data_IF_394596572641
#
_entry.id   IF_394596572641
#
_cell.length_a   1.000
_cell.length_b   1.000
_cell.length_c   1.000
_cell.angle_alpha   90.00
_cell.angle_beta   90.00
_cell.angle_gamma   90.00
#
_symmetry.space_group_name_H-M   'P 1'
#
loop_
_entity.id
_entity.type
_entity.pdbx_description
1 polymer ?
#
# COMPACT_ATOMS: atom_id res chain seq x y z
N UNK A 1 15.99 -5.46 -8.55
CA UNK A 1 15.75 -5.14 -7.33
C UNK A 1 16.34 -5.13 -6.52
N UNK A 2 17.44 -4.21 -5.96
CA UNK A 2 18.66 -4.09 -4.88
C UNK A 2 18.14 -4.08 -3.76
N UNK A 3 18.59 -4.08 -2.50
CA UNK A 3 17.79 -3.62 -1.00
C UNK A 3 19.17 -3.35 -0.93
N UNK A 4 18.78 -2.15 0.06
CA UNK A 4 20.24 -1.33 0.90
C UNK A 4 19.91 -1.10 2.26
N UNK A 5 19.35 -2.15 2.71
CA UNK A 5 18.69 -2.29 4.20
C UNK A 5 17.03 -2.66 4.26
N UNK A 6 16.34 -2.60 5.63
CA UNK A 6 14.88 -2.74 5.39
C UNK A 6 14.18 -1.55 4.72
N UNK A 7 13.18 -2.05 4.16
CA UNK A 7 12.68 -1.85 3.19
C UNK A 7 11.12 -1.66 3.20
N UNK A 8 10.58 -1.36 2.46
CA UNK A 8 8.76 -0.99 2.06
C UNK A 8 8.57 -0.96 0.60
N UNK A 9 7.63 -1.63 0.20
CA UNK A 9 7.00 -1.82 -0.96
C UNK A 9 5.53 -1.84 -1.20
N UNK A 10 4.74 -0.25 -1.41
CA UNK A 10 3.16 -0.08 -1.56
C UNK A 10 2.55 0.34 -2.44
N UNK A 11 1.34 0.40 -2.69
CA UNK A 11 0.02 0.63 -3.51
C UNK A 11 -1.02 1.26 -2.77
N UNK A 12 -0.99 2.53 -2.95
CA UNK A 12 -2.24 3.11 -1.92
C UNK A 12 -3.30 3.77 -3.22
N UNK A 13 -4.58 4.17 -2.13
CA UNK A 13 -5.96 4.35 -3.06
C UNK A 13 -6.49 5.10 -2.88
N UNK A 14 -6.95 5.55 -3.28
CA UNK A 14 -8.46 7.12 -2.84
C UNK A 14 -7.75 8.49 -2.23
N UNK A 15 -6.65 8.62 -3.07
CA UNK A 15 -5.62 9.82 -1.67
C UNK A 15 -6.85 11.09 -2.47
N UNK A 16 -7.52 11.60 -1.44
CA UNK A 16 -8.19 12.78 -1.71
C UNK A 16 -8.73 13.42 -0.39
N UNK A 17 -8.60 15.08 -0.57
CA UNK A 17 -8.13 15.67 0.72
C UNK A 17 -7.70 14.87 1.63
N UNK A 18 -8.51 13.72 2.68
CA UNK A 18 -7.54 13.75 4.03
C UNK A 18 -7.52 12.13 4.32
N UNK A 19 -7.84 11.98 3.22
CA UNK A 19 -7.82 10.16 3.93
C UNK A 19 -7.37 9.16 2.19
N UNK A 20 -6.80 8.40 3.04
CA UNK A 20 -5.91 7.22 1.78
C UNK A 20 -5.88 5.55 2.44
N UNK A 21 -6.34 4.54 1.41
CA UNK A 21 -6.00 3.14 1.93
C UNK A 21 -4.92 2.70 1.04
N UNK A 22 -3.66 2.72 1.81
CA UNK A 22 -2.57 1.48 1.37
C UNK A 22 -2.28 0.10 1.70
N UNK A 23 -1.77 -0.76 1.12
CA UNK A 23 -1.25 -1.87 1.32
C UNK A 23 0.25 -2.06 1.31
N UNK A 24 0.96 -2.59 2.07
CA UNK A 24 2.45 -2.49 1.72
C UNK A 24 3.23 -3.71 2.35
N UNK A 25 4.24 -4.28 1.56
CA UNK A 25 5.30 -5.40 2.05
C UNK A 25 6.60 -4.48 2.83
N UNK A 26 6.63 -5.13 3.48
CA UNK A 26 7.46 -4.71 4.60
C UNK A 26 8.24 -5.84 5.63
N UNK A 27 9.59 -5.36 5.57
CA UNK A 27 10.26 -5.64 6.84
C UNK A 27 10.89 -4.57 7.75
N UNK A 28 10.48 -3.53 7.89
CA UNK A 28 10.35 -2.35 8.96
C UNK A 28 9.79 -1.93 10.01
N UNK A 29 8.83 -3.26 10.14
CA UNK A 29 8.33 -3.17 11.33
C UNK A 29 8.48 -4.07 12.73
N UNK A 30 8.81 -2.97 13.80
CA UNK A 30 8.86 -3.29 15.52
C UNK A 30 10.03 -3.99 15.79
N UNK A 31 11.13 -4.36 15.00
CA UNK A 31 12.37 -5.23 15.52
C UNK A 31 11.47 -7.03 15.12
N UNK A 32 10.57 -6.61 14.20
CA UNK A 32 10.26 -8.11 13.79
C UNK A 32 11.16 -8.48 12.37
N UNK A 33 11.68 -9.36 12.47
CA UNK A 33 12.61 -10.51 11.79
C UNK A 33 11.96 -10.56 10.55
N UNK A 34 10.83 -10.83 10.75
CA UNK A 34 10.06 -11.52 9.18
C UNK A 34 8.94 -10.10 8.54
N UNK A 35 9.27 -10.24 7.80
CA UNK A 35 8.63 -9.36 6.59
C UNK A 35 6.92 -9.84 7.02
N UNK A 36 6.13 -8.38 6.94
CA UNK A 36 4.86 -8.66 6.93
C UNK A 36 3.94 -7.95 5.92
N UNK A 37 2.81 -8.35 5.21
CA UNK A 37 1.64 -7.26 4.41
C UNK A 37 1.00 -6.54 5.41
N UNK A 38 0.90 -5.70 5.33
CA UNK A 38 -0.27 -4.53 6.53
C UNK A 38 -0.61 -3.28 5.03
N UNK A 39 -1.85 -3.54 5.39
CA UNK A 39 -2.39 -2.71 4.88
C UNK A 39 -3.66 -1.82 6.41
N UNK A 40 -3.48 -0.10 5.92
CA UNK A 40 -4.16 0.45 6.53
C UNK A 40 -5.33 2.13 5.80
N UNK A 41 -5.94 2.54 6.83
CA UNK A 41 -6.63 3.65 6.38
C UNK A 41 -6.07 4.58 7.47
N UNK A 42 -6.15 5.76 6.64
CA UNK A 42 -5.36 6.75 7.21
C UNK A 42 -6.18 7.67 7.13
N UNK A 43 -6.48 8.76 8.27
CA UNK A 43 -7.22 9.99 8.00
C UNK A 43 -6.12 11.29 8.37
N UNK A 44 -5.64 11.71 6.97
CA UNK A 44 -4.40 13.00 7.42
C UNK A 44 -4.49 14.16 8.56
N UNK A 45 -6.66 14.71 8.52
CA UNK A 45 -7.17 15.20 9.16
C UNK A 45 -6.89 14.92 10.84
N UNK A 46 -7.52 13.69 11.31
CA UNK A 46 -7.36 12.94 12.54
C UNK A 46 -6.15 12.54 12.73
N UNK A 47 -5.28 12.85 12.06
CA UNK A 47 -4.09 11.26 11.89
C UNK A 47 -4.26 10.51 12.59
N UNK A 48 -5.22 9.68 12.32
CA UNK A 48 -6.16 8.07 12.94
C UNK A 48 -5.47 7.34 11.78
N UNK A 49 -4.71 6.63 12.28
CA UNK A 49 -4.31 5.53 11.79
C UNK A 49 -4.98 3.91 11.63
N UNK A 50 -5.87 2.95 11.15
CA UNK A 50 -6.43 2.05 11.49
C UNK A 50 -5.80 1.20 10.59
N UNK A 51 -5.42 0.13 11.52
CA UNK A 51 -4.75 -1.06 10.94
C UNK A 51 -6.19 -1.90 10.74
N UNK A 52 -5.91 -2.33 8.99
CA UNK A 52 -6.88 -2.60 8.07
C UNK A 52 -6.56 -4.39 8.36
N UNK A 53 -5.65 -5.10 8.30
CA UNK A 53 -4.51 -6.06 8.00
C UNK A 53 -3.13 -5.90 8.57
N UNK A 54 -2.76 -6.80 9.19
CA UNK A 54 -1.52 -7.02 9.27
C UNK A 54 -1.11 -8.74 9.40
N UNK A 55 -0.32 -9.30 8.80
CA UNK A 55 0.38 -10.63 8.80
C UNK A 55 1.16 -10.72 8.01
N UNK A 56 2.30 -11.47 8.94
CA UNK A 56 3.49 -12.42 7.90
C UNK A 56 3.19 -12.91 6.86
N UNK A 57 3.95 -12.26 5.59
CA UNK A 57 4.39 -12.55 4.12
C UNK A 57 5.61 -12.61 3.84
N UNK A 58 5.95 -13.28 3.09
CA UNK A 58 7.11 -13.18 2.16
C UNK A 58 7.67 -11.95 1.41
N UNK A 59 8.90 -11.68 1.95
CA UNK A 59 9.38 -10.54 0.94
C UNK A 59 9.10 -10.42 -0.66
N UNK A 60 8.94 -10.03 -1.27
CA UNK A 60 8.50 -9.88 -2.94
C UNK A 60 10.28 -10.33 -3.20
N UNK A 61 10.54 -11.46 -4.22
CA UNK A 61 11.65 -12.00 -4.71
C UNK A 61 12.53 -10.97 -5.47
N UNK A 62 13.59 -10.53 -5.42
CA UNK A 62 14.50 -9.92 -5.80
C UNK A 62 14.64 -10.66 -7.46
N UNK A 63 14.97 -9.30 -8.12
CA UNK A 63 15.00 -9.86 -9.73
C UNK A 63 13.98 -10.80 -10.27
N UNK A 64 12.87 -10.34 -9.88
CA UNK A 64 11.05 -10.97 -10.07
C UNK A 64 10.47 -9.74 -10.22
N UNK A 65 9.55 -10.34 -11.49
CA UNK A 65 8.43 -9.66 -11.57
C UNK A 65 7.64 -10.22 -10.41
N UNK A 66 7.08 -9.23 -9.58
CA UNK A 66 5.47 -9.43 -8.77
C UNK A 66 4.16 -8.38 -9.75
N UNK A 67 3.24 -8.72 -9.07
CA UNK A 67 1.87 -7.99 -9.53
C UNK A 67 1.35 -7.64 -8.02
N UNK A 68 1.11 -6.14 -7.77
CA UNK A 68 0.21 -5.89 -6.72
C UNK A 68 -0.98 -5.28 -7.16
N UNK A 69 -2.09 -5.84 -6.89
CA UNK A 69 -3.55 -5.01 -7.21
C UNK A 69 -4.06 -4.70 -6.02
N UNK A 70 -4.67 -3.49 -5.75
CA UNK A 70 -5.42 -2.88 -4.68
C UNK A 70 -6.30 -2.48 -5.42
N UNK A 71 -7.90 -2.98 -4.61
CA UNK A 71 -9.09 -2.49 -5.32
C UNK A 71 -9.81 -1.95 -4.15
N UNK A 72 -10.19 -1.02 -4.58
CA UNK A 72 -11.44 0.14 -3.44
C UNK A 72 -12.48 -0.05 -3.84
N UNK A 73 -13.61 0.08 -3.13
CA UNK A 73 -14.88 0.03 -4.06
C UNK A 73 -15.95 0.43 -2.26
N UNK A 74 -16.79 1.48 -2.82
CA UNK A 74 -17.44 1.81 -1.44
C UNK A 74 -16.47 2.08 -0.57
N UNK A 75 -17.20 1.28 0.66
CA UNK A 75 -16.52 0.84 1.79
C UNK A 75 -15.55 -0.33 1.85
N UNK A 76 -15.79 -0.95 0.91
CA UNK A 76 -14.55 -2.53 0.95
C UNK A 76 -13.35 -2.20 -0.08
N UNK A 77 -12.25 -3.07 0.72
CA UNK A 77 -11.29 -2.83 0.06
C UNK A 77 -10.83 -4.29 -0.44
N UNK A 78 -10.10 -4.68 -1.01
CA UNK A 78 -8.85 -6.32 -1.69
C UNK A 78 -7.41 -5.77 -2.24
N UNK A 79 -6.46 -6.59 -1.26
CA UNK A 79 -5.50 -6.54 -1.37
C UNK A 79 -4.89 -8.07 -2.54
N UNK A 80 -3.99 -8.09 -3.30
CA UNK A 80 -3.53 -9.39 -3.64
C UNK A 80 -1.83 -9.10 -3.91
N UNK A 81 -1.35 -10.77 -4.25
CA UNK A 81 0.02 -10.18 -4.62
C UNK A 81 0.21 -11.53 -5.80
N UNK A 82 0.24 -11.20 -6.68
CA UNK A 82 0.58 -12.35 -7.93
C UNK A 82 -1.00 -13.11 -8.05
N UNK A 83 -2.11 -12.25 -8.07
CA UNK A 83 -2.98 -12.99 -8.37
C UNK A 83 -3.74 -13.27 -6.83
N UNK A 84 -2.89 -14.01 -6.09
CA UNK A 84 -3.11 -14.23 -4.81
C UNK A 84 -4.15 -13.10 -4.22
N UNK A 85 -5.23 -13.26 -3.42
CA UNK A 85 -5.37 -12.44 -2.51
C UNK A 85 -5.23 -12.81 -1.72
N UNK A 86 -4.73 -11.53 -0.77
CA UNK A 86 -3.64 -11.23 0.65
C UNK A 86 -4.73 -11.44 1.40
N UNK A 87 -5.75 -10.07 1.40
CA UNK A 87 -6.83 -9.79 2.25
C UNK A 87 -7.93 -8.67 1.62
N UNK A 88 -8.93 -9.03 2.48
CA UNK A 88 -10.51 -7.83 2.14
C UNK A 88 -10.51 -7.22 3.21
N UNK A 89 -11.47 -6.51 3.27
CA UNK A 89 -12.74 -5.69 4.26
C UNK A 89 -13.36 -6.56 5.28
N UNK A 90 -12.74 -6.69 6.32
CA UNK A 90 -13.82 -7.85 7.55
C UNK A 90 -12.50 -9.12 7.85
N UNK A 91 -11.62 -9.35 6.67
CA UNK A 91 -10.55 -10.51 7.34
C UNK A 91 -10.07 -10.33 9.05
N UNK A 92 -10.02 -10.82 10.27
CA UNK A 92 -9.48 -10.68 10.63
C UNK A 92 -8.26 -11.48 10.71
N UNK A 93 -7.15 -10.28 11.70
CA UNK A 93 -5.59 -10.40 11.77
C UNK A 93 -5.39 -10.38 13.15
N UNK A 94 -4.14 -10.91 13.44
CA UNK A 94 -3.75 -10.95 14.81
C UNK A 94 -2.64 -9.80 14.92
N UNK A 95 -3.11 -9.05 15.90
CA UNK A 95 -2.11 -7.83 16.54
C UNK A 95 -1.54 -8.54 17.64
N UNK A 96 -0.30 -8.28 17.87
CA UNK A 96 0.69 -8.46 19.10
C UNK A 96 0.87 -7.12 19.71
N UNK A 97 0.32 -7.01 20.55
CA UNK A 97 0.36 -5.71 22.04
C UNK A 97 0.67 -6.08 22.84
N UNK A 98 1.93 -5.47 23.27
CA UNK A 98 2.17 -5.52 24.87
C UNK A 98 2.72 -7.35 25.09
N UNK A 99 2.44 -8.02 24.06
CA UNK A 99 2.72 -9.82 24.48
C UNK A 99 1.34 -10.00 24.52
N UNK A 100 0.15 -10.14 24.55
CA UNK A 100 -0.96 -10.45 23.97
C UNK A 100 -1.47 -10.31 22.46
N UNK A 101 -1.64 -11.70 22.16
CA UNK A 101 -2.58 -11.50 20.88
C UNK A 101 -3.93 -11.06 20.98
N UNK A 102 -4.61 -10.23 19.95
CA UNK A 102 -5.08 -9.59 20.07
C UNK A 102 -6.24 -9.85 18.41
N UNK A 103 -7.06 -10.72 18.54
CA UNK A 103 -7.58 -10.62 17.05
C UNK A 103 -8.62 -9.25 17.02
N UNK A 104 -8.27 -8.99 15.74
CA UNK A 104 -8.85 -7.74 15.25
C UNK A 104 -9.56 -8.63 13.99
N UNK A 105 -11.15 -7.68 14.12
CA UNK A 105 -11.58 -7.76 12.91
C UNK A 105 -11.89 -6.44 12.11
N UNK A 106 -11.40 -5.49 11.36
CA UNK A 106 -11.46 -4.41 10.81
C UNK A 106 -13.31 -3.98 10.17
N UNK A 107 -13.86 -3.39 10.66
CA UNK A 107 -14.61 -2.16 10.22
C UNK A 107 -14.70 -2.15 8.57
N UNK A 108 -15.72 -2.23 7.91
CA UNK A 108 -15.86 -0.94 6.90
C UNK A 108 -15.45 -0.11 6.72
N UNK A 109 -14.23 0.28 5.72
CA UNK A 109 -13.59 1.33 5.50
C UNK A 109 -14.31 2.53 5.10
N UNK A 110 -14.07 3.72 5.81
CA UNK A 110 -14.76 4.92 5.08
C UNK A 110 -15.31 4.89 4.08
N UNK A 111 -16.67 5.00 3.33
CA UNK A 111 -17.18 5.42 1.55
C UNK A 111 -16.34 6.40 1.07
N UNK A 112 -15.56 6.56 0.23
CA UNK A 112 -15.20 7.73 -0.26
C UNK A 112 -14.98 7.97 -2.29
N UNK A 113 -15.48 8.20 -2.59
CA UNK A 113 -16.11 7.69 -4.15
C UNK A 113 -15.11 8.50 -5.30
N UNK A 114 -13.79 9.39 -4.58
CA UNK A 114 -12.66 10.11 -5.50
C UNK A 114 -11.51 10.20 -4.72
N UNK A 115 -9.96 10.37 -5.99
CA UNK A 115 -8.68 10.44 -5.42
C UNK A 115 -7.78 10.05 -6.01
N UNK A 116 -6.71 10.15 -5.90
CA UNK A 116 -5.15 10.00 -6.26
C UNK A 116 -4.78 8.36 -6.04
N UNK A 117 -3.99 8.40 -6.99
CA UNK A 117 -3.09 6.52 -6.52
C UNK A 117 -1.86 6.88 -6.65
N UNK A 118 -1.04 5.83 -5.59
CA UNK A 118 0.62 6.01 -5.56
C UNK A 118 0.77 4.96 -5.60
N UNK A 119 2.58 5.12 -6.04
CA UNK A 119 3.41 3.85 -5.20
C UNK A 119 4.40 4.08 -4.43
N UNK A 120 4.48 3.73 -3.53
CA UNK A 120 5.91 3.84 -2.57
C UNK A 120 6.77 3.27 -2.07
N UNK A 121 7.83 3.17 -1.94
CA UNK A 121 9.05 2.18 -2.12
C UNK A 121 10.60 3.65 -1.32
N UNK A 122 10.61 2.38 -0.25
CA UNK A 122 11.78 2.34 0.72
C UNK A 122 12.88 1.94 0.56
N UNK A 123 13.97 1.79 0.41
CA UNK A 123 15.44 1.21 0.49
C UNK A 123 15.66 0.12 -0.34
N UNK A 124 14.75 0.08 -1.32
CA UNK A 124 14.67 -0.56 -2.85
C UNK A 124 14.69 0.34 -4.08
N UNK A 125 15.61 -0.51 -4.71
CA UNK A 125 15.40 0.19 -6.25
C UNK A 125 14.23 -0.75 -6.89
N UNK A 126 13.23 -0.03 -7.52
CA UNK A 126 12.13 -0.82 -8.35
C UNK A 126 12.19 -0.51 -9.78
N UNK A 127 11.44 -1.36 -10.44
CA UNK A 127 10.82 -1.07 -11.87
C UNK A 127 9.56 -1.02 -11.70
N UNK A 128 9.06 -0.22 -12.44
CA UNK A 128 7.33 -0.39 -12.42
C UNK A 128 6.88 -0.47 -14.07
N UNK A 129 5.73 -1.39 -14.27
CA UNK A 129 5.65 -1.68 -15.69
C UNK A 129 4.10 -2.33 -15.28
N UNK A 130 3.43 -2.18 -16.37
CA UNK A 130 2.23 -2.66 -17.04
C UNK A 130 1.45 -1.90 -15.40
N UNK A 131 1.40 -0.52 -15.67
CA UNK A 131 0.55 0.39 -14.64
C UNK A 131 -1.06 0.22 -15.35
N UNK A 132 -1.86 0.12 -14.39
CA UNK A 132 -3.23 -0.29 -14.86
C UNK A 132 -4.35 0.67 -13.79
N UNK A 133 -4.92 1.80 -14.52
CA UNK A 133 -5.96 2.16 -12.79
C UNK A 133 -7.39 1.81 -13.33
N UNK A 134 -8.29 1.41 -12.65
CA UNK A 134 -9.59 1.48 -13.11
C UNK A 134 -10.44 2.32 -12.22
N UNK A 135 -11.84 2.75 -12.65
CA UNK A 135 -12.46 3.43 -11.87
C UNK A 135 -13.53 4.76 -12.02
N UNK A 136 -14.94 4.86 -11.83
CA UNK A 136 -15.81 5.37 -12.57
C UNK A 136 -15.10 7.18 -12.31
N UNK A 137 -14.91 7.70 -13.81
CA UNK A 137 -14.38 9.52 -13.93
C UNK A 137 -12.64 8.78 -14.14
N UNK A 138 -12.10 7.99 -14.01
CA UNK A 138 -10.41 8.09 -14.19
C UNK A 138 -10.55 8.43 -15.64
N UNK A 139 -9.66 9.79 -15.79
CA UNK A 139 -9.09 10.17 -17.21
C UNK A 139 -7.80 8.84 -17.97
N UNK A 140 -7.94 8.93 -19.27
CA UNK A 140 -6.89 7.77 -19.43
C UNK A 140 -7.54 6.46 -19.27
N UNK A 141 -8.81 5.46 -19.79
CA UNK A 141 -8.71 4.23 -19.73
C UNK A 141 -8.08 3.02 -20.33
N UNK A 142 -6.60 2.65 -19.43
CA UNK A 142 -6.23 2.03 -20.36
C UNK A 142 -4.38 1.60 -19.45
N UNK A 143 -3.48 1.04 -20.13
CA UNK A 143 -2.11 0.87 -19.81
C UNK A 143 -1.47 2.06 -19.68
N UNK A 144 -1.36 2.87 -18.65
CA UNK A 144 -0.12 4.21 -18.33
C UNK A 144 0.43 4.11 -19.31
N UNK A 145 1.36 4.98 -20.02
CA UNK A 145 2.40 4.93 -20.44
C UNK A 145 3.46 5.83 -19.43
N UNK A 146 4.29 4.72 -18.57
CA UNK A 146 5.09 5.49 -18.06
C UNK A 146 6.19 5.77 -18.70
N UNK A 147 6.14 7.17 -19.10
CA UNK A 147 7.21 7.40 -19.80
C UNK A 147 7.90 8.04 -18.83
N UNK A 148 9.48 7.62 -19.34
CA UNK A 148 10.41 7.65 -18.28
C UNK A 148 11.32 8.88 -17.43
N UNK A 149 10.85 10.07 -18.65
CA UNK A 149 11.42 11.80 -18.41
C UNK A 149 10.65 12.48 -17.00
N UNK A 150 9.51 12.18 -16.80
CA UNK A 150 9.20 12.15 -15.32
C UNK A 150 9.53 11.57 -14.20
N UNK A 151 10.62 10.72 -14.28
CA UNK A 151 11.29 9.99 -13.53
C UNK A 151 12.27 11.16 -12.56
N UNK A 152 11.52 12.43 -11.64
CA UNK A 152 12.40 12.61 -10.44
C UNK A 152 11.12 11.78 -9.28
N UNK A 153 11.27 10.50 -8.74
CA UNK A 153 11.28 10.52 -7.21
C UNK A 153 11.01 11.95 -7.11
N UNK A 154 9.90 12.01 -6.33
CA UNK A 154 9.55 13.05 -5.62
C UNK A 154 10.50 13.18 -4.14
N UNK A 155 12.13 12.73 -4.28
CA UNK A 155 12.45 12.71 -3.31
C UNK A 155 12.20 14.28 -1.79
N UNK A 156 11.73 13.63 -0.70
CA UNK A 156 11.60 14.36 -0.04
C UNK A 156 12.40 15.14 0.51
N UNK A 157 13.34 15.48 0.09
CA UNK A 157 14.49 16.07 -0.24
C UNK A 157 13.75 17.97 -0.59
N UNK A 158 13.28 18.00 -1.93
CA UNK A 158 12.22 19.03 -2.21
C UNK A 158 11.27 19.69 -1.18
N UNK A 159 10.61 19.11 -0.29
CA UNK A 159 9.98 19.86 0.57
C UNK A 159 10.83 20.61 1.86
N UNK A 160 12.02 20.36 1.86
CA UNK A 160 13.08 21.29 3.15
C UNK A 160 12.84 22.77 2.17
N UNK A 161 12.63 23.22 1.14
CA UNK A 161 13.05 24.13 0.85
C UNK A 161 11.83 25.18 0.74
N UNK A 162 10.85 25.61 1.33
CA UNK A 162 10.00 26.86 1.75
C UNK A 162 10.34 27.32 3.47
#
# INVERSE_FOLDING_TARGET
LEKRGPGNIGILARVKENRAVWCLVSDLFLNDPESKVMCISYDFNEKVHEALYIKRHRLLRLNRWSKLKLSVGGDHFTFSIDRKKITETGDPFILLHRGEELMIKTKDIASHPTGSTGFGLANYTARFDNITIIGKGIPDKGGLSVVPKAKLATTWGNLKRL
#
